data_IF_260372882001
#
_entry.id   IF_260372882001
#
_cell.length_a   1.000
_cell.length_b   1.000
_cell.length_c   1.000
_cell.angle_alpha   90.00
_cell.angle_beta   90.00
_cell.angle_gamma   90.00
#
_symmetry.space_group_name_H-M   'P 1'
#
loop_
_entity.id
_entity.type
_entity.pdbx_description
1 polymer ?
2 non-polymer ?
3 water ?
#
# COMPACT_ATOMS: atom_id res chain seq x y z
N UNK A 5 -14.74 -4.55 6.42
CA UNK A 5 -15.17 -4.78 5.01
C UNK A 5 -13.94 -4.77 4.09
N UNK A 6 -13.57 -3.58 3.63
CA UNK A 6 -12.48 -3.38 2.70
C UNK A 6 -12.77 -3.66 1.24
N UNK A 7 -11.89 -3.13 0.40
CA UNK A 7 -12.02 -3.21 -1.04
C UNK A 7 -10.70 -2.92 -1.73
N UNK A 8 -10.73 -2.87 -3.05
CA UNK A 8 -9.54 -2.67 -3.85
C UNK A 8 -8.92 -1.30 -3.63
N UNK A 9 -7.60 -1.25 -3.78
CA UNK A 9 -6.84 -0.01 -3.83
C UNK A 9 -6.09 -0.05 -5.15
N UNK A 10 -6.55 0.73 -6.12
CA UNK A 10 -6.03 0.67 -7.48
C UNK A 10 -5.10 1.84 -7.77
N UNK A 11 -3.93 1.55 -8.33
CA UNK A 11 -3.00 2.58 -8.74
C UNK A 11 -3.51 3.28 -9.98
N UNK A 12 -3.50 4.61 -9.95
CA UNK A 12 -4.02 5.41 -11.06
C UNK A 12 -3.21 5.19 -12.34
N UNK A 13 -1.89 5.25 -12.23
CA UNK A 13 -1.03 5.15 -13.40
C UNK A 13 -1.02 3.77 -14.03
N UNK A 14 -1.11 2.73 -13.20
CA UNK A 14 -0.99 1.34 -13.67
C UNK A 14 -2.33 0.69 -13.99
N UNK A 15 -3.39 1.15 -13.33
CA UNK A 15 -4.67 0.46 -13.38
C UNK A 15 -4.66 -0.89 -12.68
N UNK A 16 -3.64 -1.13 -11.85
CA UNK A 16 -3.49 -2.39 -11.13
C UNK A 16 -3.62 -2.17 -9.63
N UNK A 17 -3.97 -3.23 -8.92
CA UNK A 17 -4.33 -3.15 -7.51
C UNK A 17 -3.21 -3.55 -6.55
N UNK A 18 -3.26 -2.95 -5.37
CA UNK A 18 -2.36 -3.28 -4.27
C UNK A 18 -2.65 -4.71 -3.83
N UNK A 19 -1.62 -5.56 -3.88
CA UNK A 19 -1.80 -7.01 -3.85
C UNK A 19 -0.71 -7.66 -2.99
N UNK A 20 -1.10 -8.55 -2.08
CA UNK A 20 -0.12 -9.33 -1.32
C UNK A 20 0.27 -10.54 -2.16
N UNK A 21 1.52 -10.62 -2.60
CA UNK A 21 1.97 -11.71 -3.48
C UNK A 21 1.63 -13.12 -2.98
N UNK A 22 1.00 -13.90 -3.85
CA UNK A 22 0.61 -15.30 -3.59
C UNK A 22 -0.34 -15.46 -2.40
N UNK A 23 -1.04 -14.38 -2.05
CA UNK A 23 -1.95 -14.37 -0.90
C UNK A 23 -1.24 -14.81 0.38
N UNK A 24 0.04 -14.46 0.50
CA UNK A 24 0.82 -14.79 1.68
C UNK A 24 0.27 -14.04 2.88
N UNK A 25 0.39 -14.65 4.05
CA UNK A 25 0.04 -14.00 5.31
C UNK A 25 1.27 -13.84 6.19
N UNK A 26 2.45 -13.98 5.59
CA UNK A 26 3.70 -13.93 6.33
C UNK A 26 4.14 -12.48 6.52
N UNK A 27 4.37 -12.09 7.77
CA UNK A 27 4.92 -10.78 8.08
C UNK A 27 6.21 -10.54 7.30
N UNK A 28 6.36 -9.33 6.78
CA UNK A 28 7.54 -8.96 6.02
C UNK A 28 7.41 -9.11 4.52
N UNK A 29 6.27 -9.63 4.04
CA UNK A 29 6.06 -9.81 2.61
C UNK A 29 5.81 -8.45 1.96
N UNK A 30 6.66 -8.10 1.00
CA UNK A 30 6.53 -6.83 0.29
C UNK A 30 5.33 -6.84 -0.65
N UNK A 31 4.61 -5.72 -0.69
CA UNK A 31 3.44 -5.57 -1.55
C UNK A 31 3.84 -5.38 -3.01
N UNK A 32 2.89 -5.67 -3.90
CA UNK A 32 3.08 -5.51 -5.34
C UNK A 32 1.82 -4.96 -6.00
N UNK A 33 1.95 -4.61 -7.28
CA UNK A 33 0.81 -4.38 -8.15
C UNK A 33 0.39 -5.69 -8.81
N UNK A 34 -0.92 -5.87 -8.98
CA UNK A 34 -1.44 -7.00 -9.73
C UNK A 34 -2.80 -6.68 -10.35
N UNK A 35 -3.09 -7.30 -11.48
CA UNK A 35 -4.41 -7.20 -12.10
C UNK A 35 -5.49 -7.33 -11.03
N UNK A 36 -6.45 -6.41 -11.05
CA UNK A 36 -7.46 -6.32 -10.00
C UNK A 36 -8.41 -7.51 -10.03
N UNK A 37 -8.74 -8.01 -8.84
CA UNK A 37 -9.71 -9.08 -8.69
C UNK A 37 -10.31 -9.09 -7.27
N UNK A 38 -11.14 -10.09 -6.98
CA UNK A 38 -11.90 -10.16 -5.72
C UNK A 38 -11.21 -10.96 -4.61
N UNK A 39 -9.96 -11.35 -4.83
CA UNK A 39 -9.19 -12.10 -3.87
C UNK A 39 -9.00 -11.33 -2.57
N UNK A 40 -8.94 -12.05 -1.45
CA UNK A 40 -8.84 -11.40 -0.14
C UNK A 40 -7.51 -10.65 0.01
N UNK A 41 -6.50 -11.06 -0.76
CA UNK A 41 -5.19 -10.40 -0.76
C UNK A 41 -5.17 -9.03 -1.47
N UNK A 42 -6.33 -8.59 -1.97
CA UNK A 42 -6.49 -7.27 -2.57
C UNK A 42 -7.56 -6.41 -1.87
N UNK A 43 -8.09 -6.89 -0.74
CA UNK A 43 -9.15 -6.16 -0.05
C UNK A 43 -8.59 -5.45 1.19
N UNK A 44 -8.57 -4.12 1.13
CA UNK A 44 -7.96 -3.27 2.15
C UNK A 44 -9.01 -2.43 2.85
N UNK A 45 -9.03 -2.51 4.18
CA UNK A 45 -9.97 -1.76 5.00
C UNK A 45 -9.25 -0.60 5.68
N UNK A 46 -9.76 0.61 5.48
CA UNK A 46 -9.24 1.79 6.15
C UNK A 46 -9.88 1.90 7.53
N UNK A 47 -9.07 2.02 8.58
CA UNK A 47 -9.59 2.07 9.95
C UNK A 47 -9.46 3.46 10.55
N UNK A 48 -10.19 3.69 11.64
CA UNK A 48 -10.13 4.95 12.38
C UNK A 48 -8.74 5.22 12.96
N UNK A 49 -7.99 4.16 13.24
CA UNK A 49 -6.62 4.26 13.75
C UNK A 49 -5.61 4.63 12.66
N UNK A 50 -6.08 4.84 11.44
CA UNK A 50 -5.22 5.25 10.34
C UNK A 50 -4.59 4.11 9.56
N UNK A 51 -5.02 2.88 9.83
CA UNK A 51 -4.43 1.71 9.18
C UNK A 51 -5.08 1.40 7.84
N UNK A 52 -4.38 0.62 7.04
CA UNK A 52 -4.97 -0.08 5.91
C UNK A 52 -4.73 -1.56 6.16
N UNK A 53 -5.81 -2.28 6.49
CA UNK A 53 -5.72 -3.68 6.89
C UNK A 53 -6.12 -4.64 5.79
N UNK A 54 -5.40 -5.75 5.70
CA UNK A 54 -5.75 -6.86 4.83
C UNK A 54 -5.88 -8.13 5.69
N UNK A 55 -6.80 -9.01 5.29
CA UNK A 55 -7.13 -10.23 6.03
C UNK A 55 -7.72 -9.97 7.42
N UNK A 56 -8.08 -8.71 7.70
CA UNK A 56 -8.57 -8.31 9.00
C UNK A 56 -7.50 -8.06 10.05
N UNK A 57 -6.35 -8.73 9.96
CA UNK A 57 -5.34 -8.69 11.03
C UNK A 57 -3.90 -8.40 10.58
N UNK A 58 -3.72 -7.98 9.34
CA UNK A 58 -2.41 -7.53 8.87
C UNK A 58 -2.50 -6.08 8.43
N UNK A 59 -1.47 -5.31 8.74
CA UNK A 59 -1.40 -3.88 8.42
C UNK A 59 -0.41 -3.60 7.30
N UNK A 60 -0.78 -2.67 6.42
CA UNK A 60 0.16 -2.06 5.50
C UNK A 60 1.20 -1.34 6.35
N UNK A 61 2.47 -1.64 6.11
CA UNK A 61 3.54 -1.37 7.06
C UNK A 61 4.79 -0.89 6.33
N UNK A 62 5.29 0.28 6.71
CA UNK A 62 6.54 0.80 6.16
C UNK A 62 7.71 0.26 6.98
N UNK A 63 8.60 -0.47 6.32
CA UNK A 63 9.75 -1.10 6.96
C UNK A 63 10.84 -0.09 7.37
N UNK A 64 10.79 1.10 6.78
CA UNK A 64 11.75 2.16 7.05
C UNK A 64 11.14 3.53 6.81
N UNK A 65 11.98 4.57 6.84
CA UNK A 65 11.52 5.95 6.64
C UNK A 65 12.18 6.67 5.47
N UNK A 66 12.94 5.96 4.65
CA UNK A 66 13.67 6.59 3.56
C UNK A 66 13.12 6.20 2.20
N UNK A 67 13.50 6.96 1.18
CA UNK A 67 13.19 6.62 -0.20
C UNK A 67 13.68 5.21 -0.50
N UNK A 68 12.81 4.40 -1.08
CA UNK A 68 13.13 3.02 -1.39
C UNK A 68 12.81 2.02 -0.29
N UNK A 69 12.40 2.51 0.88
CA UNK A 69 11.99 1.65 1.99
C UNK A 69 10.85 0.74 1.52
N UNK A 70 10.93 -0.54 1.87
CA UNK A 70 9.92 -1.50 1.46
C UNK A 70 8.61 -1.29 2.21
N UNK A 71 7.50 -1.47 1.50
CA UNK A 71 6.18 -1.48 2.12
C UNK A 71 5.70 -2.93 2.10
N UNK A 72 5.28 -3.41 3.26
CA UNK A 72 5.05 -4.83 3.52
C UNK A 72 3.76 -5.02 4.32
N UNK A 73 3.34 -6.28 4.49
CA UNK A 73 2.33 -6.60 5.49
C UNK A 73 3.02 -6.94 6.80
N UNK A 74 2.34 -6.66 7.91
CA UNK A 74 2.88 -6.95 9.23
C UNK A 74 1.77 -6.95 10.26
N UNK A 75 1.93 -7.76 11.31
CA UNK A 75 0.97 -7.78 12.40
C UNK A 75 0.77 -6.37 12.96
N UNK A 76 -0.48 -6.01 13.20
CA UNK A 76 -0.84 -4.66 13.63
C UNK A 76 -0.46 -4.42 15.09
N UNK A 77 0.14 -3.27 15.38
CA UNK A 77 0.52 -2.91 16.75
C UNK A 77 0.34 -1.43 17.12
N UNK A 78 -0.16 -0.61 16.20
CA UNK A 78 -0.46 0.78 16.49
C UNK A 78 0.67 1.76 16.20
N UNK A 79 1.76 1.27 15.61
CA UNK A 79 2.91 2.12 15.31
C UNK A 79 2.63 3.13 14.21
N UNK A 80 3.40 4.21 14.19
CA UNK A 80 3.19 5.28 13.21
C UNK A 80 3.58 4.88 11.78
N UNK A 81 4.39 3.83 11.65
CA UNK A 81 4.72 3.25 10.34
C UNK A 81 3.62 2.35 9.78
N UNK A 82 2.54 2.18 10.54
CA UNK A 82 1.35 1.46 10.09
C UNK A 82 0.15 2.41 9.92
N UNK A 83 0.41 3.71 9.97
CA UNK A 83 -0.62 4.72 9.76
C UNK A 83 -0.39 5.46 8.45
N UNK A 84 -1.49 5.77 7.77
CA UNK A 84 -1.46 6.34 6.43
C UNK A 84 -2.52 7.43 6.31
N UNK A 85 -2.09 8.59 5.81
CA UNK A 85 -2.98 9.71 5.52
C UNK A 85 -3.54 9.51 4.11
N UNK A 86 -4.86 9.38 4.00
CA UNK A 86 -5.52 9.13 2.73
C UNK A 86 -6.04 10.46 2.17
N UNK A 87 -5.18 11.12 1.40
CA UNK A 87 -5.48 12.45 0.89
C UNK A 87 -6.46 12.45 -0.27
N UNK A 88 -7.13 13.58 -0.46
CA UNK A 88 -8.15 13.73 -1.49
C UNK A 88 -7.57 13.67 -2.91
N UNK A 89 -6.28 13.96 -3.04
CA UNK A 89 -5.59 13.92 -4.34
C UNK A 89 -5.07 12.53 -4.72
N UNK A 90 -5.47 11.50 -3.98
CA UNK A 90 -5.07 10.14 -4.27
C UNK A 90 -3.78 9.69 -3.61
N UNK A 91 -3.03 10.62 -3.00
CA UNK A 91 -1.80 10.23 -2.32
C UNK A 91 -2.12 9.51 -1.02
N UNK A 92 -1.25 8.57 -0.67
CA UNK A 92 -1.37 7.76 0.53
C UNK A 92 -0.03 7.93 1.24
N UNK A 93 -0.01 8.75 2.28
CA UNK A 93 1.23 9.24 2.88
C UNK A 93 1.46 8.58 4.24
N UNK A 94 2.61 7.94 4.40
CA UNK A 94 2.96 7.31 5.65
C UNK A 94 3.15 8.35 6.74
N UNK A 95 2.54 8.13 7.89
CA UNK A 95 2.58 9.11 8.97
C UNK A 95 4.01 9.27 9.51
N UNK A 96 4.67 8.15 9.81
CA UNK A 96 6.02 8.20 10.36
C UNK A 96 7.03 8.81 9.38
N UNK A 97 6.93 8.44 8.11
CA UNK A 97 7.94 8.81 7.11
C UNK A 97 7.66 10.14 6.41
N UNK A 98 6.39 10.51 6.30
CA UNK A 98 5.99 11.62 5.45
C UNK A 98 6.18 11.36 3.96
N UNK A 99 6.40 10.10 3.59
CA UNK A 99 6.63 9.70 2.20
C UNK A 99 5.41 8.99 1.63
N UNK A 100 5.32 8.97 0.30
CA UNK A 100 4.16 8.42 -0.40
C UNK A 100 4.31 6.94 -0.74
N UNK A 101 3.19 6.22 -0.66
CA UNK A 101 3.06 4.88 -1.20
C UNK A 101 3.30 4.96 -2.71
N UNK A 102 4.26 4.18 -3.21
CA UNK A 102 4.85 4.41 -4.52
C UNK A 102 5.16 3.09 -5.24
N UNK A 103 4.74 2.96 -6.49
CA UNK A 103 5.10 1.79 -7.29
C UNK A 103 6.54 1.94 -7.79
N UNK A 104 7.39 1.02 -7.36
CA UNK A 104 8.84 1.06 -7.60
C UNK A 104 9.20 1.31 -9.06
N UNK A 105 10.10 2.27 -9.28
CA UNK A 105 10.66 2.56 -10.59
C UNK A 105 9.65 3.06 -11.60
N UNK A 106 8.55 3.63 -11.12
CA UNK A 106 7.42 4.03 -11.96
C UNK A 106 6.84 2.86 -12.77
N UNK A 107 6.96 1.65 -12.23
CA UNK A 107 6.49 0.46 -12.90
C UNK A 107 4.98 0.34 -12.88
N UNK A 108 4.44 -0.30 -13.91
CA UNK A 108 3.00 -0.56 -14.02
C UNK A 108 2.63 -2.03 -14.15
N UNK A 109 3.60 -2.90 -14.42
CA UNK A 109 3.32 -4.30 -14.72
C UNK A 109 2.98 -5.10 -13.46
N UNK A 110 2.29 -6.23 -13.65
CA UNK A 110 2.15 -7.23 -12.60
C UNK A 110 3.50 -7.50 -11.96
N UNK A 111 3.55 -7.50 -10.63
CA UNK A 111 4.76 -7.81 -9.90
C UNK A 111 5.62 -6.62 -9.54
N UNK A 112 5.25 -5.42 -10.01
CA UNK A 112 5.92 -4.19 -9.60
C UNK A 112 5.82 -4.07 -8.09
N UNK A 113 6.95 -3.90 -7.41
CA UNK A 113 6.96 -3.82 -5.96
C UNK A 113 6.53 -2.44 -5.47
N UNK A 114 6.19 -2.35 -4.19
CA UNK A 114 5.70 -1.12 -3.58
C UNK A 114 6.69 -0.65 -2.51
N UNK A 115 6.95 0.66 -2.52
CA UNK A 115 7.94 1.29 -1.64
C UNK A 115 7.41 2.62 -1.12
N UNK A 116 8.21 3.27 -0.28
CA UNK A 116 8.03 4.68 0.04
C UNK A 116 8.88 5.52 -0.89
N UNK A 117 8.37 6.68 -1.27
CA UNK A 117 9.15 7.63 -2.06
C UNK A 117 8.59 9.04 -1.91
N UNK A 118 9.48 10.03 -2.00
CA UNK A 118 9.12 11.44 -1.95
C UNK A 118 7.83 11.71 -2.72
N UNK A 119 6.88 12.37 -2.07
CA UNK A 119 5.64 12.75 -2.72
C UNK A 119 5.95 13.72 -3.87
N UNK A 120 5.52 13.34 -5.07
CA UNK A 120 5.78 14.11 -6.28
C UNK A 120 4.55 14.20 -7.19
N UNK A 121 3.39 13.81 -6.66
CA UNK A 121 2.14 13.75 -7.41
C UNK A 121 2.16 12.85 -8.65
N UNK A 122 3.06 11.87 -8.67
CA UNK A 122 3.17 10.96 -9.79
C UNK A 122 1.97 10.04 -9.88
N UNK A 123 1.65 9.59 -11.09
CA UNK A 123 0.54 8.66 -11.29
C UNK A 123 0.81 7.32 -10.60
N UNK A 124 2.08 6.99 -10.38
CA UNK A 124 2.46 5.81 -9.61
C UNK A 124 2.40 6.02 -8.09
N UNK A 125 1.91 7.18 -7.67
CA UNK A 125 1.72 7.54 -6.26
C UNK A 125 0.29 7.93 -5.95
N UNK A 126 -0.61 7.72 -6.91
CA UNK A 126 -2.00 8.07 -6.72
C UNK A 126 -2.81 6.78 -6.74
N UNK A 127 -3.77 6.70 -5.82
CA UNK A 127 -4.48 5.46 -5.53
C UNK A 127 -5.96 5.76 -5.38
N UNK A 128 -6.79 4.92 -5.99
CA UNK A 128 -8.23 5.15 -6.00
C UNK A 128 -9.00 3.92 -5.56
N UNK A 129 -10.09 4.15 -4.83
CA UNK A 129 -11.11 3.14 -4.65
C UNK A 129 -11.80 2.93 -6.00
N UNK A 130 -12.37 1.74 -6.17
CA UNK A 130 -12.97 1.34 -7.43
C UNK A 130 -14.49 1.25 -7.30
X LIG B 1 9.24 -4.34 11.12
X LIG B 1 9.78 -4.67 9.86
X LIG B 1 7.93 -3.59 10.94
X LIG B 1 8.17 -2.40 10.23
X LIG B 1 7.34 -3.28 12.31
X LIG B 1 6.20 -2.46 12.18
X LIG C 1 0.16 -13.29 -7.61
X LIG C 1 1.43 -12.95 -7.10
X LIG C 1 -0.90 -12.36 -7.02
X LIG C 1 -0.79 -12.35 -5.62
X LIG C 1 -2.30 -12.82 -7.41
X LIG C 1 -3.24 -12.06 -6.69
#
# INVERSE_FOLDING_TARGET
EPPADGGQIKGVGSGRCLDVPDASTSDGTQLQLWDCHSGTNQQWAATDAGELRVYGDKCLDAAGTSNGSKVQIYSCWGGDNQKWRLNSDGSVVGVQSGLCLDAVGNGTANGTLIQLYTCSNGSNQRWTRT
GOL C1 O1 C2 O2 C3 O3
GOL C1 O1 C2 O2 C3 O3
#
